data_IF_449080924250
#
_entry.id   IF_449080924250
#
_cell.length_a   1.000
_cell.length_b   1.000
_cell.length_c   1.000
_cell.angle_alpha   90.00
_cell.angle_beta   90.00
_cell.angle_gamma   90.00
#
_symmetry.space_group_name_H-M   'P 1'
#
loop_
_entity.id
_entity.type
_entity.pdbx_description
1 polymer ?
#
# COMPACT_ATOMS: atom_id res chain seq x y z
N UNK A 1 -6.35 7.65 -1.04
CA UNK A 1 -6.53 9.11 -0.40
C UNK A 1 -8.22 9.34 -1.45
N UNK A 2 -7.63 9.42 -2.20
CA UNK A 2 -9.20 10.38 -3.59
C UNK A 2 -10.07 9.05 -3.34
N UNK A 3 -10.23 7.85 -3.40
CA UNK A 3 -11.46 6.77 -2.88
C UNK A 3 -11.80 6.76 -1.50
N UNK A 4 -10.66 7.18 -0.26
CA UNK A 4 -11.49 7.29 1.22
C UNK A 4 -11.94 8.64 1.52
N UNK A 5 -11.90 9.43 0.85
CA UNK A 5 -12.14 10.65 0.32
C UNK A 5 -13.76 10.64 0.36
N UNK A 6 -13.97 9.89 -1.15
CA UNK A 6 -14.77 9.56 -1.59
C UNK A 6 -16.07 8.94 -0.99
N UNK A 7 -15.50 8.00 0.37
CA UNK A 7 -16.31 7.17 1.28
C UNK A 7 -16.76 7.88 2.39
N UNK A 8 -16.54 9.89 2.33
CA UNK A 8 -16.75 10.50 3.38
C UNK A 8 -15.60 9.87 4.63
N UNK A 9 -14.36 9.16 4.53
CA UNK A 9 -13.67 8.94 5.55
C UNK A 9 -12.59 9.65 6.04
N UNK A 10 -12.61 10.22 7.24
CA UNK A 10 -11.16 10.81 7.71
C UNK A 10 -9.91 9.94 7.61
N UNK A 11 -9.31 10.48 6.44
CA UNK A 11 -8.23 9.53 5.78
C UNK A 11 -7.05 10.59 5.96
N UNK A 12 -5.85 10.24 6.04
CA UNK A 12 -4.80 11.03 6.11
C UNK A 12 -3.50 10.69 5.57
N UNK A 13 -2.75 10.66 4.98
CA UNK A 13 -0.96 10.38 4.24
C UNK A 13 0.07 10.78 5.21
N UNK A 14 0.84 10.04 5.44
CA UNK A 14 1.96 10.22 6.61
C UNK A 14 3.24 9.46 5.64
N UNK A 15 3.91 10.49 4.51
CA UNK A 15 4.67 9.87 3.55
C UNK A 15 6.74 10.34 4.40
N UNK A 16 6.74 9.22 5.05
CA UNK A 16 8.20 8.90 5.84
C UNK A 16 9.00 9.77 4.35
N UNK A 17 9.26 9.49 3.44
CA UNK A 17 10.34 10.36 2.49
C UNK A 17 9.79 12.16 2.62
N UNK A 18 8.39 12.47 2.88
CA UNK A 18 8.39 13.94 3.44
C UNK A 18 9.45 14.59 4.43
N UNK A 19 9.43 13.52 5.79
CA UNK A 19 9.88 13.41 7.31
C UNK A 19 11.14 13.78 6.52
N UNK A 20 11.86 12.52 5.76
CA UNK A 20 13.52 12.23 5.64
C UNK A 20 13.82 13.63 4.56
N UNK A 21 12.73 13.87 3.76
CA UNK A 21 13.50 15.83 3.08
C UNK A 21 13.50 16.78 3.85
N UNK A 22 12.52 16.95 4.80
CA UNK A 22 12.54 18.14 5.79
C UNK A 22 14.17 17.67 6.36
N UNK A 23 14.58 16.66 7.09
CA UNK A 23 15.82 16.62 7.69
C UNK A 23 17.23 16.72 7.31
N UNK A 24 16.74 15.77 5.17
CA UNK A 24 18.10 15.75 4.50
C UNK A 24 17.37 15.76 3.09
N UNK A 25 17.64 16.89 2.48
CA UNK A 25 16.74 17.40 1.05
C UNK A 25 17.78 17.07 0.08
N UNK A 26 17.63 16.16 -0.90
CA UNK A 26 18.35 15.88 -2.56
C UNK A 26 19.64 14.71 -1.74
N UNK A 27 19.57 13.91 -1.34
CA UNK A 27 20.13 12.75 -0.64
C UNK A 27 20.81 12.17 -2.08
N UNK A 28 22.31 11.71 -2.51
CA UNK A 28 22.22 10.91 -3.45
C UNK A 28 21.92 9.56 -3.08
N UNK A 29 22.29 8.51 -4.23
CA UNK A 29 21.74 7.14 -4.31
C UNK A 29 22.35 6.62 -2.83
N UNK A 30 24.21 6.90 -2.83
CA UNK A 30 24.40 6.35 -0.91
C UNK A 30 24.35 6.64 -0.19
N UNK A 31 23.24 7.63 0.02
CA UNK A 31 22.28 7.85 1.21
C UNK A 31 21.04 6.76 1.94
N UNK A 32 21.35 5.72 0.67
CA UNK A 32 19.93 4.74 0.67
C UNK A 32 20.70 3.35 0.72
N UNK A 33 22.36 3.39 0.67
CA UNK A 33 23.10 2.37 1.02
C UNK A 33 22.81 2.02 2.62
N UNK A 34 22.80 0.15 2.80
CA UNK A 34 22.88 -0.55 3.84
C UNK A 34 23.77 -0.29 4.80
N UNK A 35 24.67 0.04 4.12
CA UNK A 35 26.78 0.03 4.87
C UNK A 35 26.47 1.59 5.28
N UNK A 36 25.86 2.46 5.06
CA UNK A 36 26.11 3.79 5.54
C UNK A 36 25.03 3.82 6.82
N UNK A 37 25.79 4.12 7.62
CA UNK A 37 25.15 3.76 9.52
C UNK A 37 24.32 5.65 9.60
N UNK A 38 24.75 6.20 9.21
CA UNK A 38 23.79 7.54 9.35
C UNK A 38 23.21 7.84 8.66
N UNK A 39 23.00 6.80 7.11
CA UNK A 39 22.00 7.36 6.24
C UNK A 39 20.47 6.44 6.97
N UNK A 40 20.60 5.09 7.65
CA UNK A 40 20.40 4.33 8.15
C UNK A 40 19.40 4.94 9.50
N UNK A 41 20.16 5.77 10.44
CA UNK A 41 19.64 6.19 11.38
C UNK A 41 18.69 7.29 11.18
N UNK A 42 18.89 8.12 10.03
CA UNK A 42 18.25 9.59 9.66
C UNK A 42 16.95 8.67 8.92
N UNK A 43 16.98 7.56 8.25
CA UNK A 43 15.66 6.69 7.61
C UNK A 43 15.02 6.75 8.70
N UNK A 44 15.27 5.66 10.12
CA UNK A 44 15.05 5.64 11.18
C UNK A 44 13.99 6.51 11.72
N UNK A 45 14.69 7.40 12.12
CA UNK A 45 14.31 8.87 12.75
C UNK A 45 13.15 9.40 12.19
N UNK A 46 12.92 9.51 10.75
CA UNK A 46 12.18 10.16 9.97
C UNK A 46 10.95 8.97 10.20
N UNK A 47 10.84 7.59 9.98
CA UNK A 47 9.75 6.90 10.27
C UNK A 47 9.35 6.87 11.68
N UNK A 48 9.71 7.32 12.35
CA UNK A 48 9.48 7.10 14.05
C UNK A 48 8.89 8.72 14.30
N UNK A 49 9.14 9.32 13.29
CA UNK A 49 8.65 10.87 13.70
C UNK A 49 7.24 10.62 12.92
N UNK A 50 7.11 10.05 11.61
CA UNK A 50 5.80 10.09 11.02
C UNK A 50 4.72 9.35 11.65
N UNK A 51 5.00 7.70 12.36
CA UNK A 51 4.43 7.11 13.12
C UNK A 51 3.81 7.93 14.44
N UNK A 52 5.04 8.32 14.88
CA UNK A 52 4.45 9.12 15.97
C UNK A 52 3.34 10.53 15.75
N UNK A 53 3.28 11.32 14.50
CA UNK A 53 2.68 11.92 14.18
C UNK A 53 0.88 11.51 13.49
N UNK A 54 1.40 9.65 13.24
CA UNK A 54 0.11 9.06 12.74
C UNK A 54 -0.59 9.24 14.07
N UNK A 55 -0.08 8.23 14.67
CA UNK A 55 -0.75 7.86 15.97
C UNK A 55 -1.20 9.38 17.31
N UNK A 56 -0.80 10.59 16.97
CA UNK A 56 -1.05 11.78 17.76
C UNK A 56 -2.45 12.32 16.90
N UNK A 57 -2.26 12.01 15.24
CA UNK A 57 -3.48 12.32 14.87
C UNK A 57 -4.70 11.36 14.63
N UNK A 58 -4.31 10.15 15.21
CA UNK A 58 -5.54 9.49 15.49
C UNK A 58 -6.16 10.12 16.69
N UNK A 59 -5.27 9.99 18.03
CA UNK A 59 -6.20 10.50 19.10
C UNK A 59 -6.55 12.28 19.04
N UNK A 60 -6.19 12.89 18.28
CA UNK A 60 -5.98 14.09 18.37
C UNK A 60 -7.67 14.72 17.62
N UNK A 61 -7.51 14.15 16.21
CA UNK A 61 -8.08 14.59 14.84
C UNK A 61 -9.42 13.91 14.66
N UNK A 62 -9.77 12.44 15.66
CA UNK A 62 -10.64 11.47 15.33
C UNK A 62 -10.00 10.65 13.37
N UNK A 63 -9.21 10.54 13.63
CA UNK A 63 -8.94 9.69 12.61
C UNK A 63 -9.22 8.72 12.36
N UNK A 64 -9.57 7.93 11.25
CA UNK A 64 -10.13 6.78 10.92
C UNK A 64 -9.58 5.92 10.07
N UNK A 65 -8.74 6.29 9.20
CA UNK A 65 -7.42 5.86 8.54
C UNK A 65 -6.74 6.39 8.15
N UNK A 66 -5.37 5.86 8.63
CA UNK A 66 -3.95 6.60 8.05
C UNK A 66 -3.24 5.79 6.89
N UNK A 67 -2.57 6.27 5.80
CA UNK A 67 -1.66 5.69 5.41
C UNK A 67 -0.58 5.84 5.48
N UNK A 68 0.36 5.47 6.17
CA UNK A 68 1.67 5.44 5.69
C UNK A 68 2.61 5.18 4.87
N UNK A 69 3.05 5.85 4.32
CA UNK A 69 3.67 5.75 3.13
C UNK A 69 4.77 5.95 3.02
N UNK A 70 5.54 4.22 3.24
CA UNK A 70 6.83 3.95 3.13
C UNK A 70 7.57 3.00 2.46
N UNK A 71 8.73 2.47 2.60
CA UNK A 71 9.11 1.52 1.72
C UNK A 71 8.70 -0.04 2.63
N UNK A 72 8.81 0.36 3.71
CA UNK A 72 8.67 -0.62 4.32
C UNK A 72 9.10 -2.19 4.30
N UNK A 73 10.45 -1.82 3.76
CA UNK A 73 11.13 -3.39 2.78
C UNK A 73 11.62 -4.32 3.90
N UNK A 74 11.98 -4.58 5.10
CA UNK A 74 12.24 -5.36 5.91
C UNK A 74 11.27 -6.14 6.72
N UNK A 75 11.22 -7.33 6.87
CA UNK A 75 10.38 -7.63 8.56
C UNK A 75 10.61 -7.32 9.76
N UNK A 76 11.58 -6.92 9.69
CA UNK A 76 11.79 -6.06 11.30
C UNK A 76 11.16 -4.85 11.37
N UNK A 77 11.31 -3.87 9.86
CA UNK A 77 10.35 -2.52 10.05
C UNK A 77 8.87 -2.92 10.26
N UNK A 78 7.95 -3.90 9.40
CA UNK A 78 6.86 -4.41 9.34
C UNK A 78 6.63 -5.03 10.97
N UNK A 79 7.57 -5.85 11.23
CA UNK A 79 7.12 -6.17 13.15
C UNK A 79 7.34 -4.66 13.63
N UNK A 80 8.10 -3.91 13.51
CA UNK A 80 8.21 -2.87 14.84
C UNK A 80 6.87 -1.76 14.23
N UNK A 81 6.03 -1.45 12.99
CA UNK A 81 5.18 -1.25 12.62
C UNK A 81 3.92 -1.51 13.09
N UNK A 82 3.74 -2.67 13.39
CA UNK A 82 2.67 -3.41 13.79
C UNK A 82 2.73 -3.04 15.26
N UNK A 83 3.67 -3.10 16.33
CA UNK A 83 3.90 -3.79 17.77
C UNK A 83 3.50 -2.06 17.88
N UNK A 84 4.19 -1.27 17.33
CA UNK A 84 3.59 0.50 17.38
C UNK A 84 2.05 0.97 17.73
N UNK A 85 1.62 0.27 16.62
CA UNK A 85 0.19 0.42 16.74
C UNK A 85 -0.94 -0.29 16.97
N UNK A 86 -0.46 -1.82 17.33
CA UNK A 86 -0.82 -1.94 18.56
C UNK A 86 -1.04 -2.30 19.71
N UNK A 87 0.22 -1.21 20.23
CA UNK A 87 0.07 -0.89 21.14
C UNK A 87 -0.77 0.28 21.77
N UNK A 88 -1.42 0.96 20.50
CA UNK A 88 -2.44 2.14 20.30
C UNK A 88 -3.86 1.50 20.07
N UNK A 89 -4.08 0.12 20.20
CA UNK A 89 -5.38 -0.39 19.76
C UNK A 89 -5.59 -0.18 18.07
N UNK A 90 -4.17 0.17 17.39
CA UNK A 90 -4.68 0.62 16.04
C UNK A 90 -4.49 -0.76 15.03
N UNK A 91 -5.39 -1.15 14.56
CA UNK A 91 -4.79 -2.04 13.48
C UNK A 91 -4.23 -1.59 12.24
N UNK A 92 -3.14 -2.95 11.40
CA UNK A 92 -2.55 -2.48 10.43
C UNK A 92 -3.25 -3.15 9.28
N UNK A 93 -3.39 -2.72 7.69
CA UNK A 93 -3.10 -3.29 6.54
C UNK A 93 -2.21 -3.30 5.69
N UNK A 94 -1.15 -4.17 5.63
CA UNK A 94 0.06 -3.67 5.08
C UNK A 94 -0.26 -4.33 3.26
N UNK A 95 -0.27 -3.38 2.19
CA UNK A 95 -0.49 -3.21 1.36
C UNK A 95 1.20 -3.48 0.46
N UNK A 96 1.22 -4.64 -0.38
CA UNK A 96 2.74 -5.10 -0.77
C UNK A 96 1.91 -4.92 -2.40
N UNK A 97 3.00 -4.56 -3.10
CA UNK A 97 3.03 -4.31 -4.50
C UNK A 97 4.26 -4.88 -5.26
N UNK A 98 4.26 -5.64 -5.70
CA UNK A 98 5.35 -6.63 -6.76
C UNK A 98 5.17 -5.94 -8.28
N UNK A 99 6.43 -5.59 -9.13
CA UNK A 99 5.81 -5.67 -10.61
C UNK A 99 7.46 -6.47 -10.58
N UNK A 100 7.48 -7.69 -11.73
CA UNK A 100 8.61 -7.96 -11.84
C UNK A 100 8.85 -7.91 -13.96
N UNK A 101 7.90 -7.11 -14.54
CA UNK A 101 7.65 -6.83 -15.66
C UNK A 101 8.45 -5.47 -15.56
N UNK A 102 9.81 -5.55 -16.28
CA UNK A 102 10.77 -4.30 -16.81
C UNK A 102 10.61 -3.38 -17.44
N UNK A 103 9.58 -3.68 -18.39
CA UNK A 103 8.99 -2.49 -19.44
C UNK A 103 7.89 -1.78 -18.96
N UNK A 104 7.37 -2.21 -17.62
CA UNK A 104 5.90 -1.08 -16.80
C UNK A 104 7.31 -0.51 -15.96
N UNK A 105 8.12 -1.53 -15.50
CA UNK A 105 8.80 -0.48 -14.04
C UNK A 105 9.78 0.42 -14.84
N UNK A 106 10.12 0.47 -16.04
CA UNK A 106 10.64 1.51 -16.79
C UNK A 106 9.83 2.49 -17.11
N UNK A 107 8.74 2.47 -17.80
CA UNK A 107 8.01 3.36 -17.91
C UNK A 107 7.45 4.22 -16.72
N UNK A 108 7.41 3.50 -15.68
CA UNK A 108 7.04 4.02 -14.80
C UNK A 108 8.38 5.18 -14.18
N UNK A 109 9.51 4.61 -14.32
CA UNK A 109 10.72 5.05 -13.87
C UNK A 109 10.55 6.50 -14.63
N UNK A 110 10.34 6.59 -16.15
CA UNK A 110 10.49 7.75 -16.62
C UNK A 110 9.72 8.65 -16.48
N UNK A 111 8.09 7.90 -15.87
CA UNK A 111 7.03 9.28 -15.50
C UNK A 111 7.15 9.60 -14.00
N UNK A 112 7.45 8.96 -12.74
CA UNK A 112 8.23 9.32 -11.80
C UNK A 112 9.16 10.18 -11.70
N UNK A 113 10.25 10.47 -12.59
CA UNK A 113 11.57 11.36 -12.46
C UNK A 113 10.73 12.80 -13.14
N UNK A 114 9.96 13.06 -14.13
CA UNK A 114 9.09 14.45 -14.28
C UNK A 114 8.50 15.29 -12.80
N UNK A 115 8.09 14.12 -11.84
CA UNK A 115 7.21 14.72 -11.03
C UNK A 115 7.99 14.15 -9.40
N UNK A 116 9.28 13.74 -9.34
CA UNK A 116 9.19 13.05 -7.57
C UNK A 116 10.16 14.61 -7.73
N UNK A 117 9.99 14.89 -6.56
CA UNK A 117 10.45 16.11 -5.84
C UNK A 117 12.03 16.02 -5.53
N UNK A 118 12.52 14.91 -5.48
CA UNK A 118 14.43 14.29 -5.06
C UNK A 118 14.83 14.89 -6.50
N UNK A 119 14.04 15.15 -7.43
CA UNK A 119 14.82 15.24 -8.90
C UNK A 119 14.58 16.38 -9.20
N UNK A 120 13.73 17.84 -8.82
CA UNK A 120 13.16 18.57 -9.58
C UNK A 120 14.73 19.53 -9.75
N UNK A 121 15.32 20.36 -10.80
CA UNK A 121 15.66 20.94 -11.24
C UNK A 121 17.46 19.98 -11.64
N UNK A 122 17.48 18.51 -11.58
CA UNK A 122 18.34 17.83 -12.19
C UNK A 122 18.48 17.65 -13.21
N UNK A 123 19.51 17.00 -14.04
CA UNK A 123 19.89 16.71 -15.22
C UNK A 123 19.19 15.06 -15.85
N UNK A 124 17.98 15.17 -16.71
CA UNK A 124 17.31 13.74 -16.58
C UNK A 124 17.68 12.33 -17.02
N UNK A 125 19.14 12.32 -17.53
CA UNK A 125 19.73 11.36 -17.74
C UNK A 125 20.26 10.67 -16.22
N UNK A 126 20.94 12.19 -15.29
CA UNK A 126 21.96 11.55 -14.22
C UNK A 126 20.36 11.46 -13.10
N UNK A 127 19.23 11.96 -13.40
CA UNK A 127 18.14 11.08 -12.03
C UNK A 127 17.82 9.80 -12.58
N UNK A 128 17.58 9.60 -13.71
CA UNK A 128 17.70 8.09 -13.93
C UNK A 128 18.41 7.19 -13.81
N UNK A 129 19.57 7.74 -13.85
CA UNK A 129 20.31 6.76 -12.73
C UNK A 129 20.91 6.73 -11.23
N UNK A 130 20.74 7.84 -10.98
CA UNK A 130 20.55 7.96 -9.74
C UNK A 130 19.22 6.74 -9.08
N UNK A 131 18.08 7.11 -9.95
CA UNK A 131 17.06 6.07 -8.93
C UNK A 131 17.29 4.77 -9.69
N UNK A 132 17.87 4.46 -10.72
CA UNK A 132 18.13 3.23 -10.90
C UNK A 132 19.14 2.47 -9.70
N UNK A 133 19.84 3.30 -9.20
CA UNK A 133 20.97 2.66 -8.13
C UNK A 133 20.59 2.62 -7.06
N UNK A 134 19.21 3.77 -6.55
CA UNK A 134 18.14 3.52 -5.26
C UNK A 134 17.12 2.47 -5.77
N UNK A 135 16.62 1.80 -6.46
CA UNK A 135 15.88 0.40 -6.49
C UNK A 135 16.93 -0.39 -6.35
N UNK A 136 18.42 -0.89 -7.06
CA UNK A 136 18.95 -1.91 -6.82
C UNK A 136 19.51 -2.21 -5.04
N UNK A 137 19.77 -0.58 -4.51
CA UNK A 137 20.33 -0.94 -3.09
C UNK A 137 18.66 -1.21 -1.99
N UNK A 138 17.59 -0.57 -3.05
CA UNK A 138 16.44 -1.27 -1.98
C UNK A 138 16.17 -2.98 -2.55
N UNK A 139 16.30 -3.32 -3.48
CA UNK A 139 15.74 -5.26 -3.90
C UNK A 139 17.15 -5.55 -3.43
N UNK A 140 18.18 -5.18 -2.65
CA UNK A 140 19.38 -5.71 -1.96
C UNK A 140 18.63 -6.61 -0.69
N UNK A 141 17.92 -5.55 0.03
CA UNK A 141 17.59 -5.39 1.35
C UNK A 141 16.02 -5.86 1.04
N UNK A 142 15.36 -5.67 0.38
CA UNK A 142 13.88 -6.28 0.38
C UNK A 142 13.41 -7.84 0.74
N UNK A 143 12.37 -7.53 1.41
CA UNK A 143 12.12 -9.00 2.22
C UNK A 143 10.26 -8.86 1.72
N UNK A 144 10.64 -9.52 0.69
CA UNK A 144 8.71 -10.07 0.37
C UNK A 144 8.27 -10.27 1.56
N UNK A 145 6.70 -9.88 1.88
CA UNK A 145 5.63 -10.58 2.92
C UNK A 145 5.63 -11.86 2.17
N UNK A 146 5.87 -13.17 3.05
CA UNK A 146 5.56 -14.46 3.17
C UNK A 146 5.03 -15.40 4.69
N UNK A 147 4.95 -17.13 4.44
CA UNK A 147 4.52 -17.28 5.40
C UNK A 147 4.96 -17.38 6.73
N UNK A 148 6.37 -16.76 7.01
CA UNK A 148 6.79 -16.63 8.12
C UNK A 148 6.28 -14.92 9.22
N UNK A 149 4.90 -14.55 8.00
CA UNK A 149 3.98 -13.36 8.49
C UNK A 149 2.77 -13.96 8.54
N UNK A 150 2.29 -14.69 8.29
CA UNK A 150 1.11 -15.20 8.38
C UNK A 150 0.23 -14.60 9.38
N UNK A 151 0.53 -13.75 10.38
CA UNK A 151 -0.31 -13.44 11.59
C UNK A 151 -0.48 -12.02 10.98
N UNK A 152 -0.30 -11.45 10.04
CA UNK A 152 -0.11 -10.05 9.64
C UNK A 152 -1.75 -9.98 8.57
N UNK A 153 -2.02 -8.96 8.59
CA UNK A 153 -3.38 -8.43 7.63
C UNK A 153 -2.64 -7.86 6.54
N UNK A 154 -2.49 -8.51 5.47
CA UNK A 154 -2.10 -8.00 4.03
C UNK A 154 -2.94 -8.13 3.15
N UNK A 155 -3.17 -7.42 1.67
CA UNK A 155 -2.63 -8.01 0.74
C UNK A 155 -1.43 -7.70 -0.50
N UNK A 156 -1.20 -8.86 -0.70
CA UNK A 156 0.03 -8.40 -1.77
C UNK A 156 -0.52 -8.81 -3.08
N UNK A 157 0.46 -7.75 -4.26
CA UNK A 157 -0.66 -7.37 -5.27
C UNK A 157 0.57 -7.50 -6.66
N UNK A 158 0.56 -8.38 -7.27
CA UNK A 158 1.29 -8.61 -7.83
C UNK A 158 1.33 -8.73 -9.60
N UNK A 159 2.29 -7.96 -10.17
CA UNK A 159 2.42 -7.48 -11.17
C UNK A 159 1.02 -6.77 -12.07
N UNK A 160 1.12 -5.91 -11.11
CA UNK A 160 -0.04 -5.31 -12.21
C UNK A 160 -1.62 -5.30 -11.33
N UNK A 161 -1.52 -6.02 -10.64
CA UNK A 161 -3.11 -7.12 -10.33
C UNK A 161 -2.96 -8.48 -11.16
N UNK A 162 -2.49 -9.14 -11.74
CA UNK A 162 -2.40 -10.47 -12.32
C UNK A 162 -2.54 -11.56 -11.43
N UNK A 163 -2.11 -11.39 -9.97
CA UNK A 163 -1.93 -12.29 -8.70
C UNK A 163 -2.24 -11.57 -7.78
N UNK A 164 -3.16 -11.51 -7.07
CA UNK A 164 -3.34 -10.98 -5.56
C UNK A 164 -3.28 -11.85 -4.56
N UNK A 165 -2.65 -12.05 -3.54
CA UNK A 165 -2.77 -12.62 -2.25
C UNK A 165 -3.36 -11.73 -1.18
N UNK A 166 -4.27 -12.27 -0.37
CA UNK A 166 -5.15 -11.84 0.96
C UNK A 166 -4.77 -12.40 1.87
N UNK A 167 -4.66 -11.49 3.33
CA UNK A 167 -4.02 -12.37 4.21
C UNK A 167 -4.96 -12.15 5.48
N UNK A 168 -5.82 -12.48 6.32
CA UNK A 168 -6.27 -12.07 7.78
C UNK A 168 -7.25 -10.55 7.34
N UNK A 169 -7.94 -10.56 6.90
CA UNK A 169 -9.30 -9.38 6.82
C UNK A 169 -10.31 -9.71 7.64
N UNK A 170 -10.06 -8.79 8.18
CA UNK A 170 -11.21 -8.81 9.78
C UNK A 170 -12.09 -7.76 9.69
N UNK A 171 -12.65 -6.54 8.89
CA UNK A 171 -14.00 -5.72 8.59
C UNK A 171 -14.21 -5.34 7.50
N UNK A 172 -15.05 -4.78 7.64
CA UNK A 172 -15.78 -4.25 6.27
C UNK A 172 -14.99 -2.84 5.61
N UNK A 173 -14.02 -2.53 6.37
CA UNK A 173 -13.29 -1.22 5.77
C UNK A 173 -12.15 -1.98 5.08
N UNK A 174 -11.26 -2.85 5.65
CA UNK A 174 -10.13 -3.15 4.71
C UNK A 174 -10.91 -3.82 3.81
N UNK A 175 -12.06 -4.95 3.45
CA UNK A 175 -12.77 -5.49 2.55
C UNK A 175 -12.47 -4.67 1.48
N UNK A 176 -13.35 -3.24 1.63
CA UNK A 176 -13.75 -1.95 0.90
C UNK A 176 -12.28 -1.27 -0.07
N UNK A 177 -11.35 -1.41 1.04
CA UNK A 177 -10.02 -1.30 0.62
C UNK A 177 -9.34 -2.31 -0.52
N UNK A 178 -9.22 -3.28 0.16
CA UNK A 178 -8.93 -4.16 -1.13
C UNK A 178 -9.65 -4.55 -2.36
N UNK A 179 -11.18 -4.37 -2.16
CA UNK A 179 -11.91 -4.47 -3.38
C UNK A 179 -11.52 -3.39 -4.28
N UNK A 180 -11.22 -1.96 -3.86
CA UNK A 180 -10.84 -0.96 -4.89
C UNK A 180 -9.52 -1.28 -5.22
N UNK A 181 -8.29 -1.99 -4.60
CA UNK A 181 -7.26 -1.93 -4.55
C UNK A 181 -7.02 -3.03 -5.73
N UNK A 182 -7.99 -4.32 -6.12
CA UNK A 182 -7.91 -4.98 -6.77
C UNK A 182 -8.97 -4.38 -8.29
N UNK A 183 -9.26 -3.28 -8.18
CA UNK A 183 -10.34 -2.74 -9.54
C UNK A 183 -9.35 -1.78 -9.92
N UNK A 184 -8.04 -0.96 -9.66
CA UNK A 184 -7.45 -0.21 -10.20
C UNK A 184 -7.32 -0.29 -11.61
N UNK A 185 -6.95 -1.51 -12.14
CA UNK A 185 -6.16 -1.95 -13.59
C UNK A 185 -7.40 -2.61 -13.99
N UNK A 186 -8.34 -2.41 -13.81
CA UNK A 186 -9.70 -2.78 -14.96
C UNK A 186 -9.21 -2.54 -16.56
N UNK A 187 -9.00 -4.09 -17.23
CA UNK A 187 -9.29 -3.88 -18.60
C UNK A 187 -10.46 -3.28 -19.55
N UNK A 188 -10.41 -2.53 -20.33
CA UNK A 188 -11.26 -1.83 -20.89
C UNK A 188 -11.91 -3.13 -22.13
N UNK A 189 -13.28 -3.27 -21.74
CA UNK A 189 -13.82 -4.44 -22.26
C UNK A 189 -14.56 -5.53 -21.56
N UNK A 190 -13.88 -5.42 -20.47
CA UNK A 190 -14.05 -6.55 -19.54
C UNK A 190 -15.07 -7.64 -19.41
N UNK A 191 -15.45 -8.25 -19.83
CA UNK A 191 -16.72 -9.92 -20.08
C UNK A 191 -16.67 -10.91 -18.89
N UNK A 192 -17.90 -10.72 -18.05
CA UNK A 192 -17.69 -11.67 -16.93
C UNK A 192 -18.74 -12.54 -16.45
N UNK A 193 -18.44 -13.50 -16.75
CA UNK A 193 -19.46 -14.59 -16.97
C UNK A 193 -19.66 -15.80 -15.72
N UNK A 194 -20.48 -15.58 -14.98
CA UNK A 194 -20.76 -15.99 -13.87
C UNK A 194 -21.89 -17.35 -14.14
N UNK A 195 -21.84 -18.23 -13.92
CA UNK A 195 -23.26 -19.77 -13.42
C UNK A 195 -23.03 -20.37 -12.56
N UNK A 196 -24.00 -19.36 -11.82
CA UNK A 196 -24.21 -19.96 -10.27
C UNK A 196 -25.66 -21.21 -10.38
N UNK A 197 -24.97 -22.44 -9.84
CA UNK A 197 -26.06 -23.66 -9.37
C UNK A 197 -26.71 -22.96 -8.43
N UNK A 198 -28.21 -23.73 -8.68
CA UNK A 198 -29.11 -23.32 -8.10
C UNK A 198 -29.63 -23.52 -6.53
N UNK A 199 -28.78 -24.53 -6.49
CA UNK A 199 -28.49 -24.74 -5.14
C UNK A 199 -27.80 -23.67 -4.18
N UNK A 200 -26.72 -22.84 -4.76
CA UNK A 200 -25.90 -22.07 -3.76
C UNK A 200 -26.67 -20.81 -4.10
N UNK A 201 -27.41 -20.19 -5.17
CA UNK A 201 -28.47 -19.51 -5.18
C UNK A 201 -29.74 -19.47 -3.76
N UNK A 202 -30.40 -20.85 -3.45
CA UNK A 202 -31.30 -20.96 -2.64
C UNK A 202 -30.39 -20.79 -1.03
N UNK A 203 -29.46 -21.21 -1.05
CA UNK A 203 -28.58 -21.02 -0.06
C UNK A 203 -28.06 -19.32 0.44
N UNK A 204 -27.73 -18.46 -0.58
CA UNK A 204 -27.67 -17.15 -0.71
C UNK A 204 -28.53 -16.60 -0.52
N UNK A 205 -30.07 -16.78 -0.55
CA UNK A 205 -31.01 -15.89 -0.53
C UNK A 205 -31.65 -16.37 0.65
N UNK A 206 -31.34 -17.72 1.65
CA UNK A 206 -32.06 -17.38 3.19
C UNK A 206 -30.83 -17.08 3.49
N UNK A 207 -29.51 -16.86 3.30
CA UNK A 207 -28.69 -15.87 4.68
C UNK A 207 -28.76 -14.44 4.27
N UNK A 208 -29.08 -14.05 2.98
CA UNK A 208 -29.64 -12.46 2.94
C UNK A 208 -31.31 -12.00 3.23
N UNK A 209 -32.10 -12.90 3.30
CA UNK A 209 -33.34 -12.60 4.10
C UNK A 209 -33.11 -12.48 5.60
N UNK A 210 -31.90 -13.03 6.45
CA UNK A 210 -31.96 -12.63 7.59
C UNK A 210 -31.01 -11.43 7.94
N UNK A 211 -30.53 -11.28 7.11
CA UNK A 211 -29.87 -9.96 7.27
C UNK A 211 -30.06 -8.09 6.48
N UNK A 212 -31.44 -8.55 5.92
CA UNK A 212 -32.34 -7.10 5.05
C UNK A 212 -31.00 -6.66 4.24
N UNK A 213 -30.33 -7.65 3.56
CA UNK A 213 -29.44 -7.49 2.46
C UNK A 213 -29.78 -7.18 1.20
N UNK A 214 -31.41 -7.18 0.47
CA UNK A 214 -31.46 -7.09 -0.50
C UNK A 214 -31.05 -6.58 -1.83
N UNK A 215 -30.74 -5.95 -1.65
CA UNK A 215 -30.30 -4.91 -2.88
C UNK A 215 -29.06 -4.85 -3.24
N UNK A 216 -28.33 -5.67 -2.87
CA UNK A 216 -27.05 -5.88 -3.88
C UNK A 216 -26.80 -7.04 -4.88
N UNK A 217 -27.73 -7.67 -4.86
CA UNK A 217 -27.93 -8.93 -5.97
C UNK A 217 -28.00 -7.94 -7.30
N UNK A 218 -28.44 -7.41 -7.77
CA UNK A 218 -29.01 -6.55 -9.07
C UNK A 218 -27.83 -6.15 -9.74
N UNK A 219 -26.70 -5.84 -9.05
CA UNK A 219 -25.70 -5.38 -9.53
C UNK A 219 -24.41 -5.76 -10.69
N UNK A 220 -24.40 -7.25 -10.78
CA UNK A 220 -23.77 -8.51 -10.69
C UNK A 220 -24.62 -8.85 -12.50
N UNK A 221 -25.52 -9.06 -12.79
CA UNK A 221 -26.13 -9.38 -13.50
C UNK A 221 -26.46 -8.60 -15.29
N UNK A 222 -26.23 -7.09 -14.54
CA UNK A 222 -26.57 -6.01 -15.92
C UNK A 222 -25.14 -5.05 -16.15
N UNK A 223 -23.78 -5.25 -15.95
CA UNK A 223 -22.88 -4.65 -16.59
C UNK A 223 -21.90 -4.96 -16.64
#
# INVERSE_FOLDING_TARGET
MRYLRWLSINAKTFNVGQYRRNATPNPSAAFFDTSNPEGERLRLAAAEAAVTDMVRWFRKDNGIIAILDATNSTKSRRKWIQERCSRENIETLFVESLCNDHSLIMSNIMEVKTTSPDYVGQDPEEAVQDFLERIKKYEDVYQSIDESEKNLTYVKIIDVGKHIIINCIKDYLQSRVIYYLMNLHIRPRSIWLSRVRKIIFSAFFKTANNHSMVNQNTIWTER
#
